data_IF_764748340587
#
_entry.id   IF_764748340587
#
_cell.length_a   1.000
_cell.length_b   1.000
_cell.length_c   1.000
_cell.angle_alpha   90.00
_cell.angle_beta   90.00
_cell.angle_gamma   90.00
#
_symmetry.space_group_name_H-M   'P 1'
#
loop_
_entity.id
_entity.type
_entity.pdbx_description
1 polymer ?
#
# COMPACT_ATOMS: atom_id res chain seq x y z
N UNK A 1 16.70 8.14 0.02
CA UNK A 1 17.63 8.96 -0.31
C UNK A 1 16.97 10.57 -1.01
N UNK A 2 16.80 11.38 0.17
CA UNK A 2 16.48 12.80 -0.89
C UNK A 2 16.67 13.58 -2.17
N UNK A 3 16.59 13.14 -3.41
CA UNK A 3 16.67 13.85 -4.58
C UNK A 3 16.80 15.29 -4.67
N UNK A 4 16.74 16.01 -3.56
CA UNK A 4 16.54 17.54 -3.53
C UNK A 4 18.11 17.88 -3.02
N UNK A 5 18.70 17.58 -1.86
CA UNK A 5 19.82 17.65 -0.79
C UNK A 5 20.90 17.38 -1.77
N UNK A 6 20.90 16.64 -2.70
CA UNK A 6 22.19 16.27 -3.51
C UNK A 6 22.12 17.53 -4.80
N UNK A 7 21.10 18.30 -5.22
CA UNK A 7 21.20 19.19 -6.13
C UNK A 7 21.62 20.46 -5.18
N UNK A 8 21.41 20.82 -3.94
CA UNK A 8 21.43 22.17 -3.47
C UNK A 8 22.93 21.93 -2.97
N UNK A 9 23.77 20.85 -2.71
CA UNK A 9 24.90 20.85 -2.62
C UNK A 9 26.06 20.95 -4.32
N UNK A 10 25.42 20.76 -5.24
CA UNK A 10 25.70 20.73 -6.43
C UNK A 10 26.16 22.15 -6.32
N UNK A 11 25.07 23.00 -6.55
CA UNK A 11 24.75 24.18 -6.60
C UNK A 11 25.36 25.29 -5.89
N UNK A 12 26.10 24.86 -4.44
CA UNK A 12 26.68 25.53 -3.35
C UNK A 12 28.25 25.05 -3.91
N UNK A 13 28.29 23.61 -4.17
CA UNK A 13 30.06 23.43 -4.73
C UNK A 13 30.04 24.72 -6.74
N UNK A 14 28.94 24.60 -7.46
CA UNK A 14 29.01 25.93 -8.76
C UNK A 14 29.80 26.99 -7.96
N UNK A 15 28.83 27.47 -7.12
CA UNK A 15 28.93 28.84 -6.77
C UNK A 15 30.29 29.23 -6.47
N UNK A 16 31.13 28.42 -5.63
CA UNK A 16 33.12 28.85 -5.41
C UNK A 16 33.11 28.66 -6.63
N UNK A 17 32.92 28.05 -7.74
CA UNK A 17 33.72 28.13 -9.30
C UNK A 17 33.46 29.19 -10.05
N UNK A 18 31.82 29.06 -10.26
CA UNK A 18 31.08 30.08 -11.03
C UNK A 18 30.39 31.00 -10.49
N UNK A 19 30.07 31.92 -9.86
CA UNK A 19 28.92 32.51 -9.24
C UNK A 19 27.82 32.75 -10.11
N UNK A 20 28.35 33.55 -11.27
CA UNK A 20 27.72 33.95 -11.67
C UNK A 20 26.60 32.65 -12.72
N UNK A 21 26.94 31.71 -13.03
CA UNK A 21 26.14 30.49 -13.49
C UNK A 21 25.35 30.24 -12.63
N UNK A 22 25.96 29.97 -11.39
CA UNK A 22 24.66 29.11 -10.13
C UNK A 22 23.51 30.20 -9.58
N UNK A 23 23.87 31.72 -10.05
CA UNK A 23 22.70 32.03 -9.75
C UNK A 23 21.44 32.15 -11.22
N UNK A 24 22.45 32.18 -12.39
CA UNK A 24 21.46 31.87 -12.95
C UNK A 24 20.73 30.07 -13.29
N UNK A 25 21.41 29.54 -12.98
CA UNK A 25 20.88 28.11 -12.38
C UNK A 25 19.85 27.34 -11.49
N UNK A 26 20.24 28.93 -10.30
CA UNK A 26 19.23 28.53 -9.34
C UNK A 26 17.92 29.26 -9.36
N UNK A 27 17.48 30.52 -10.46
CA UNK A 27 16.74 31.07 -11.25
C UNK A 27 15.99 30.04 -11.66
N UNK A 28 16.55 29.39 -12.88
CA UNK A 28 15.86 28.29 -13.54
C UNK A 28 15.18 27.11 -13.13
N UNK A 29 16.08 26.74 -11.97
CA UNK A 29 15.67 25.48 -11.06
C UNK A 29 14.54 26.16 -10.23
N UNK A 30 14.41 27.63 -9.51
CA UNK A 30 13.23 27.90 -8.70
C UNK A 30 11.75 28.45 -9.78
N UNK A 31 12.17 28.61 -10.69
CA UNK A 31 10.82 28.65 -12.16
C UNK A 31 10.68 27.47 -12.20
N UNK A 32 11.39 26.42 -12.04
CA UNK A 32 10.29 24.86 -12.41
C UNK A 32 10.41 24.39 -11.38
N UNK A 33 10.80 24.54 -10.20
CA UNK A 33 10.32 24.00 -8.96
C UNK A 33 9.10 24.63 -8.39
N UNK A 34 9.05 26.27 -8.56
CA UNK A 34 7.82 26.71 -8.18
C UNK A 34 6.60 26.28 -9.14
N UNK A 35 6.76 26.15 -10.02
CA UNK A 35 5.62 25.57 -11.00
C UNK A 35 5.23 24.05 -10.03
N UNK A 36 4.50 24.57 -9.62
CA UNK A 36 2.80 23.75 -9.22
C UNK A 36 2.59 23.05 -10.33
N UNK A 37 3.37 21.75 -10.11
CA UNK A 37 2.78 20.70 -10.94
C UNK A 37 1.26 20.95 -11.32
N UNK A 38 0.80 21.50 -12.11
CA UNK A 38 -0.79 21.58 -13.04
C UNK A 38 -0.96 20.53 -13.44
N UNK A 39 -1.34 19.85 -13.31
CA UNK A 39 -1.75 18.00 -13.55
C UNK A 39 -2.37 17.54 -12.48
N UNK A 40 -3.41 15.94 -12.42
CA UNK A 40 -3.85 16.02 -12.01
C UNK A 40 -2.54 15.06 -10.44
N UNK A 41 -2.20 16.13 -9.26
CA UNK A 41 -1.43 15.49 -8.19
C UNK A 41 -2.57 14.20 -7.54
N UNK A 42 -1.86 13.29 -7.88
CA UNK A 42 -1.94 12.18 -7.07
C UNK A 42 -1.09 11.94 -6.10
N UNK A 43 -2.29 12.76 -5.20
CA UNK A 43 -1.62 12.45 -3.43
C UNK A 43 -1.63 10.69 -3.30
N UNK A 44 -0.39 9.85 -3.32
CA UNK A 44 -0.84 8.42 -3.32
C UNK A 44 -1.40 8.25 -1.70
N UNK A 45 -2.84 8.66 -2.38
CA UNK A 45 -3.65 8.27 -1.15
C UNK A 45 -3.59 6.72 -1.65
N UNK A 46 -2.88 5.66 -1.05
CA UNK A 46 -3.37 4.82 -0.50
C UNK A 46 -4.64 4.54 -0.13
N UNK A 47 -5.81 4.15 -1.01
CA UNK A 47 -6.90 3.86 0.15
C UNK A 47 -7.06 3.23 1.63
N UNK A 48 -7.26 3.96 2.49
CA UNK A 48 -7.21 3.22 3.98
C UNK A 48 -8.04 2.46 4.15
N UNK A 49 -7.50 0.94 4.26
CA UNK A 49 -8.03 -0.24 3.94
C UNK A 49 -9.35 -0.26 2.69
N UNK A 50 -9.42 -0.70 1.87
CA UNK A 50 -11.17 -0.70 1.65
C UNK A 50 -11.46 -2.42 1.41
N UNK A 51 -12.50 -2.52 1.93
CA UNK A 51 -13.15 -3.88 2.28
C UNK A 51 -13.95 -3.69 0.57
N UNK A 52 -13.81 -4.96 -0.13
CA UNK A 52 -14.25 -5.59 -1.22
C UNK A 52 -15.25 -6.65 -1.17
N UNK A 53 -16.83 -5.92 -0.47
CA UNK A 53 -17.42 -6.49 -0.25
C UNK A 53 -17.85 -7.48 -1.76
N UNK A 54 -18.07 -8.96 -1.57
CA UNK A 54 -18.49 -9.75 -3.70
C UNK A 54 -16.92 -10.42 -4.27
N UNK A 55 -15.98 -9.28 -3.93
CA UNK A 55 -14.56 -9.64 -4.62
C UNK A 55 -14.55 -10.89 -4.00
N UNK A 56 -13.93 -12.20 -4.30
CA UNK A 56 -13.58 -13.30 -3.87
C UNK A 56 -12.01 -13.36 -3.43
N UNK A 57 -11.48 -14.00 -1.95
CA UNK A 57 -10.56 -14.26 -1.79
C UNK A 57 -9.84 -14.77 -2.63
N UNK A 58 -8.29 -14.13 -2.94
CA UNK A 58 -7.45 -14.33 -3.83
C UNK A 58 -6.18 -14.67 -3.16
N UNK A 59 -5.53 -15.82 -3.69
CA UNK A 59 -4.06 -16.13 -2.56
C UNK A 59 -2.98 -14.74 -2.33
N UNK A 60 -2.56 -14.26 -1.26
CA UNK A 60 -2.00 -13.11 -1.02
C UNK A 60 -2.96 -12.11 -0.05
N UNK A 61 -4.44 -12.23 -0.13
CA UNK A 61 -5.19 -11.07 0.21
C UNK A 61 -5.28 -11.34 1.52
N UNK A 62 -5.50 -10.22 2.15
CA UNK A 62 -6.03 -10.03 3.58
C UNK A 62 -7.55 -10.29 3.76
N UNK A 63 -8.02 -10.91 4.18
CA UNK A 63 -9.22 -11.37 4.97
C UNK A 63 -9.69 -11.32 6.62
N UNK A 64 -11.05 -11.36 6.68
CA UNK A 64 -11.37 -12.05 8.11
C UNK A 64 -12.35 -13.08 7.70
N UNK A 65 -12.63 -13.52 9.26
CA UNK A 65 -13.21 -14.89 8.42
C UNK A 65 -14.59 -14.44 8.94
N UNK A 66 -15.89 -14.26 8.15
CA UNK A 66 -17.55 -13.92 8.22
C UNK A 66 -18.04 -15.09 9.51
N UNK A 67 -18.41 -14.43 10.47
CA UNK A 67 -19.59 -15.11 11.05
C UNK A 67 -20.36 -15.84 10.25
N UNK A 68 -21.18 -16.94 11.05
CA UNK A 68 -22.95 -17.75 10.48
C UNK A 68 -23.59 -16.47 10.23
N UNK A 69 -24.22 -16.92 9.03
CA UNK A 69 -25.58 -16.24 8.72
C UNK A 69 -26.20 -16.05 9.84
N UNK A 70 -26.44 -15.02 9.85
CA UNK A 70 -27.69 -14.60 10.83
C UNK A 70 -27.19 -14.03 12.03
N UNK A 71 -25.88 -14.56 12.58
CA UNK A 71 -24.73 -14.47 13.38
C UNK A 71 -24.78 -12.68 13.68
N UNK A 72 -24.47 -11.96 14.65
CA UNK A 72 -23.55 -10.65 14.57
C UNK A 72 -21.97 -10.98 15.13
N UNK A 73 -21.40 -10.10 13.89
CA UNK A 73 -19.75 -10.29 13.97
C UNK A 73 -18.94 -10.19 15.44
N UNK A 74 -18.09 -10.78 16.09
CA UNK A 74 -17.65 -10.93 17.57
C UNK A 74 -16.01 -10.16 17.07
N UNK A 75 -15.96 -10.17 17.91
CA UNK A 75 -14.31 -9.29 18.47
C UNK A 75 -13.47 -10.69 17.99
N UNK A 76 -13.52 -11.78 17.88
CA UNK A 76 -13.02 -12.92 16.99
C UNK A 76 -12.88 -12.64 15.33
N UNK A 77 -14.22 -12.22 15.10
CA UNK A 77 -14.03 -11.68 13.78
C UNK A 77 -13.19 -11.00 12.92
N UNK A 78 -12.70 -9.51 13.71
CA UNK A 78 -11.93 -8.59 13.48
C UNK A 78 -10.10 -9.53 13.06
N UNK A 79 -9.97 -10.61 13.29
CA UNK A 79 -8.88 -10.70 13.22
C UNK A 79 -8.74 -11.32 11.59
N UNK A 80 -7.26 -10.16 11.31
CA UNK A 80 -7.00 -10.35 10.00
C UNK A 80 -5.91 -11.94 9.73
N UNK A 81 -6.43 -12.23 8.50
CA UNK A 81 -5.98 -13.15 7.99
C UNK A 81 -4.89 -13.29 6.36
N UNK A 82 -4.45 -13.67 6.28
CA UNK A 82 -3.21 -13.94 5.27
C UNK A 82 -3.92 -15.50 3.92
N UNK A 83 -4.40 -15.19 3.06
CA UNK A 83 -4.83 -16.09 2.15
C UNK A 83 -3.53 -17.17 1.84
N UNK A 84 -2.85 -18.23 2.53
CA UNK A 84 -1.40 -18.47 1.55
C UNK A 84 -1.95 -19.33 0.60
N UNK A 85 -2.89 -20.25 0.75
CA UNK A 85 -3.44 -21.20 -0.47
C UNK A 85 -5.22 -21.19 -0.56
N UNK A 86 -5.71 -21.38 -2.12
CA UNK A 86 -6.83 -22.02 -2.13
C UNK A 86 -7.11 -23.39 -2.81
N UNK A 87 -7.83 -24.49 -2.35
CA UNK A 87 -7.59 -25.33 -2.64
C UNK A 87 -9.24 -25.61 -3.01
N UNK A 88 -9.90 -27.00 -3.98
CA UNK A 88 -11.40 -27.32 -4.20
C UNK A 88 -11.38 -28.46 -3.26
N UNK A 89 -12.15 -28.94 -2.99
CA UNK A 89 -12.47 -30.23 -2.05
C UNK A 89 -13.81 -30.12 -1.96
N UNK A 90 -14.53 -31.68 -2.98
CA UNK A 90 -15.85 -31.56 -2.75
C UNK A 90 -16.61 -30.59 -3.65
N UNK A 91 -16.15 -29.95 -4.86
CA UNK A 91 -16.72 -28.89 -5.57
C UNK A 91 -16.19 -27.46 -4.54
N UNK A 92 -16.31 -27.23 -3.37
CA UNK A 92 -16.09 -26.06 -2.42
C UNK A 92 -14.43 -26.23 -2.71
N UNK A 93 -14.80 -24.44 -2.39
CA UNK A 93 -13.01 -23.83 -2.27
C UNK A 93 -12.93 -23.08 -1.37
N UNK A 94 -12.12 -24.22 -0.55
CA UNK A 94 -11.46 -23.54 0.60
C UNK A 94 -10.01 -23.30 0.76
N UNK A 95 -10.23 -22.22 1.45
CA UNK A 95 -8.85 -21.30 1.89
C UNK A 95 -8.06 -21.73 3.03
N UNK A 96 -6.72 -21.52 2.63
CA UNK A 96 -6.05 -22.29 3.85
C UNK A 96 -5.37 -20.35 4.23
N UNK A 97 -4.97 -20.69 5.61
CA UNK A 97 -5.06 -19.16 6.16
C UNK A 97 -4.35 -19.12 7.27
N UNK A 98 -3.05 -18.37 7.79
CA UNK A 98 -2.32 -17.64 8.27
C UNK A 98 -2.40 -16.30 8.87
N UNK A 99 -2.73 -16.34 10.45
CA UNK A 99 -2.85 -15.21 11.18
C UNK A 99 -1.87 -13.99 10.78
N UNK A 100 -2.00 -13.02 10.55
CA UNK A 100 -1.05 -11.76 10.59
C UNK A 100 -0.78 -11.73 12.25
N UNK A 101 -1.09 -11.59 12.88
CA UNK A 101 -0.55 -11.38 14.66
C UNK A 101 0.30 -12.62 14.52
N UNK A 102 0.04 -13.73 14.23
CA UNK A 102 0.98 -15.09 14.95
C UNK A 102 0.98 -15.34 13.43
N UNK A 103 2.42 -15.94 13.38
CA UNK A 103 2.39 -16.75 11.95
C UNK A 103 2.21 -18.53 12.30
N UNK A 104 2.28 -18.62 13.63
CA UNK A 104 2.44 -20.45 13.96
C UNK A 104 0.47 -20.57 13.97
N UNK A 105 -0.11 -19.42 13.72
CA UNK A 105 -1.98 -19.83 14.13
C UNK A 105 -2.35 -20.01 12.18
N UNK A 106 -2.79 -21.26 12.08
CA UNK A 106 -3.38 -21.26 10.81
C UNK A 106 -5.31 -21.69 11.32
N UNK A 107 -5.80 -21.22 10.23
CA UNK A 107 -6.94 -21.66 9.44
C UNK A 107 -7.67 -22.12 8.30
N UNK A 108 -8.62 -22.33 8.53
CA UNK A 108 -9.06 -22.63 6.95
C UNK A 108 -11.09 -22.12 6.92
N UNK A 109 -11.08 -21.88 5.93
CA UNK A 109 -12.43 -21.24 5.79
C UNK A 109 -13.11 -21.38 4.56
N UNK A 110 -14.23 -21.55 4.08
CA UNK A 110 -14.83 -21.86 3.07
C UNK A 110 -14.58 -20.52 2.03
N UNK A 111 -13.79 -20.09 0.81
CA UNK A 111 -13.43 -18.83 0.07
C UNK A 111 -14.78 -17.50 -0.13
N UNK A 112 -15.96 -18.23 0.18
CA UNK A 112 -17.26 -17.67 -0.10
C UNK A 112 -17.50 -16.99 1.10
N UNK A 113 -17.04 -17.48 2.31
CA UNK A 113 -16.87 -17.03 3.72
C UNK A 113 -16.05 -15.94 4.62
N UNK A 114 -15.48 -15.36 3.52
CA UNK A 114 -14.02 -14.22 3.42
C UNK A 114 -14.38 -13.10 3.56
#
# INVERSE_FOLDING_TARGET
VHPLSRLNDLLRQLRMESPQLADDLQREYDALADRRSFGLNFERHVPEAVELPGRKAGKGEKVRILPPRGENPTADNDRLWRVVSVTTKNGVRIASLVSLGDADEEASAAADDL
#
